data_IF_952496239725
#
_entry.id   IF_952496239725
#
_cell.length_a   1.000
_cell.length_b   1.000
_cell.length_c   1.000
_cell.angle_alpha   90.00
_cell.angle_beta   90.00
_cell.angle_gamma   90.00
#
_symmetry.space_group_name_H-M   'P 1'
#
loop_
_entity.id
_entity.type
_entity.pdbx_description
1 polymer ?
#
# COMPACT_ATOMS: atom_id res chain seq x y z
N UNK A 1 -22.05 -24.71 9.13
CA UNK A 1 -21.34 -24.22 10.91
C UNK A 1 -20.57 -23.50 9.78
N UNK A 2 -20.97 -22.30 9.36
CA UNK A 2 -20.90 -20.75 9.98
C UNK A 2 -19.04 -20.59 10.41
N UNK A 3 -18.21 -20.16 9.72
CA UNK A 3 -16.47 -19.83 9.71
C UNK A 3 -16.62 -18.83 9.02
N UNK A 4 -17.72 -18.15 9.53
CA UNK A 4 -17.49 -15.76 9.10
C UNK A 4 -15.77 -15.85 9.52
N UNK A 5 -14.67 -16.24 8.32
CA UNK A 5 -13.47 -15.03 9.00
C UNK A 5 -13.74 -14.53 7.62
N UNK A 6 -14.51 -13.20 7.49
CA UNK A 6 -14.56 -11.90 6.49
C UNK A 6 -13.09 -11.13 7.47
N UNK A 7 -11.95 -11.43 7.21
CA UNK A 7 -10.90 -10.93 7.20
C UNK A 7 -10.78 -10.06 5.73
N UNK A 8 -11.42 -9.48 4.93
CA UNK A 8 -11.20 -8.75 3.66
C UNK A 8 -10.54 -7.61 4.71
N UNK A 9 -9.40 -7.52 3.92
CA UNK A 9 -8.17 -6.84 4.24
C UNK A 9 -8.42 -5.34 4.16
N UNK A 10 -8.86 -5.05 5.58
CA UNK A 10 -9.23 -3.22 5.39
C UNK A 10 -8.12 -2.47 4.76
N UNK A 11 -8.33 -2.08 4.02
CA UNK A 11 -8.45 -0.88 3.66
C UNK A 11 -8.34 0.38 4.72
N UNK A 12 -6.90 -0.07 5.46
CA UNK A 12 -6.80 1.01 6.88
C UNK A 12 -6.00 1.53 6.58
N UNK A 13 -6.40 2.92 5.75
CA UNK A 13 -6.06 4.51 5.80
C UNK A 13 -6.35 4.86 6.78
N UNK A 14 -5.41 4.69 7.45
CA UNK A 14 -4.96 5.48 9.07
C UNK A 14 -4.73 6.60 8.90
N UNK A 15 -5.71 7.41 8.52
CA UNK A 15 -5.71 8.78 9.63
C UNK A 15 -4.87 9.69 10.16
N UNK A 16 -3.48 10.59 9.13
CA UNK A 16 -2.70 11.97 9.08
C UNK A 16 -3.76 12.57 8.76
N UNK A 17 -4.12 12.76 9.89
CA UNK A 17 -5.28 14.01 9.74
C UNK A 17 -4.14 15.60 10.64
N UNK A 18 -3.40 16.42 9.79
CA UNK A 18 -4.08 17.52 10.41
C UNK A 18 -3.01 18.51 11.73
N UNK A 19 -2.38 19.10 11.53
CA UNK A 19 -1.67 20.50 12.52
C UNK A 19 -1.69 21.18 12.15
N UNK A 20 -2.23 22.75 12.34
CA UNK A 20 -2.58 23.96 11.50
C UNK A 20 -1.63 25.14 11.81
N UNK A 21 -1.34 26.00 10.90
CA UNK A 21 -0.43 27.03 11.45
C UNK A 21 -0.55 28.22 10.31
N UNK A 22 -1.76 28.85 10.38
CA UNK A 22 -1.55 30.07 9.82
C UNK A 22 -1.17 31.35 10.48
N UNK A 23 -0.16 32.04 10.19
CA UNK A 23 0.08 33.34 10.62
C UNK A 23 0.96 33.96 12.03
N UNK A 24 1.55 35.03 12.37
CA UNK A 24 1.65 36.12 11.46
C UNK A 24 3.00 36.69 10.86
N UNK A 25 3.06 37.37 9.97
CA UNK A 25 4.40 38.10 9.77
C UNK A 25 4.39 39.38 10.50
N UNK A 26 5.70 39.89 10.81
CA UNK A 26 6.51 41.34 11.34
C UNK A 26 7.19 40.91 12.58
N UNK A 27 8.43 41.51 12.63
CA UNK A 27 9.29 42.26 13.76
C UNK A 27 11.06 42.09 13.86
N UNK A 28 11.01 43.40 13.42
CA UNK A 28 12.58 43.77 13.43
C UNK A 28 13.63 43.31 14.35
N UNK A 29 15.02 43.10 13.72
CA UNK A 29 16.36 43.12 14.58
C UNK A 29 16.51 43.80 15.44
N UNK A 30 17.01 42.69 16.44
CA UNK A 30 18.38 43.42 17.03
C UNK A 30 19.52 43.00 17.30
N UNK A 31 20.78 43.14 17.27
CA UNK A 31 21.77 42.93 17.34
C UNK A 31 22.59 42.21 18.56
N UNK A 32 23.43 41.21 18.70
CA UNK A 32 24.29 41.23 19.76
C UNK A 32 25.20 39.95 19.81
N UNK A 33 26.11 39.69 18.66
CA UNK A 33 27.25 40.11 19.13
C UNK A 33 28.20 38.37 20.23
N UNK A 34 29.51 38.34 20.06
CA UNK A 34 30.51 37.83 20.76
C UNK A 34 30.41 36.32 20.67
N UNK A 35 30.81 35.92 19.78
CA UNK A 35 32.38 34.83 19.18
C UNK A 35 32.67 33.60 20.52
N UNK A 36 33.56 32.37 19.86
CA UNK A 36 33.70 31.25 20.02
C UNK A 36 34.36 30.21 20.97
N UNK A 37 34.09 29.39 21.33
CA UNK A 37 34.90 28.43 21.56
C UNK A 37 34.73 26.98 21.19
N UNK A 38 35.18 26.29 20.26
CA UNK A 38 36.44 25.08 20.65
C UNK A 38 35.50 24.07 21.18
N UNK A 39 36.15 22.88 20.57
CA UNK A 39 36.36 21.25 20.86
C UNK A 39 35.62 20.44 21.59
N UNK A 40 35.06 18.99 21.11
CA UNK A 40 36.13 18.18 21.23
C UNK A 40 36.10 17.28 20.18
N UNK A 41 36.51 16.52 19.21
CA UNK A 41 36.84 15.24 18.45
C UNK A 41 37.28 14.25 19.58
N UNK A 42 36.31 13.18 20.34
CA UNK A 42 36.89 12.09 20.73
C UNK A 42 36.19 10.99 19.63
N UNK A 43 37.03 10.17 19.51
CA UNK A 43 37.09 8.80 18.94
C UNK A 43 37.55 7.85 20.30
N UNK A 44 36.50 7.01 20.25
CA UNK A 44 36.87 5.83 20.90
C UNK A 44 36.33 4.22 20.12
N UNK A 45 37.64 3.64 19.65
CA UNK A 45 37.73 2.02 20.00
C UNK A 45 36.79 1.71 20.90
N UNK A 46 36.17 0.20 19.95
CA UNK A 46 36.84 -0.78 19.95
C UNK A 46 36.00 -1.72 21.30
N UNK A 47 35.82 -2.90 20.57
CA UNK A 47 36.13 -4.22 21.23
C UNK A 47 35.15 -5.02 21.11
N UNK A 48 35.64 -6.43 20.10
CA UNK A 48 35.09 -7.66 20.06
C UNK A 48 34.75 -8.26 21.33
N UNK A 49 33.03 -8.84 21.35
CA UNK A 49 33.42 -10.39 22.39
C UNK A 49 31.90 -11.12 21.48
N UNK A 50 32.78 -12.03 21.13
CA UNK A 50 32.55 -13.60 20.63
C UNK A 50 32.38 -14.36 22.07
N UNK A 51 30.70 -14.40 22.30
CA UNK A 51 30.43 -15.60 23.55
C UNK A 51 29.74 -17.08 22.93
N UNK A 52 30.72 -17.97 22.51
CA UNK A 52 30.22 -19.20 22.72
C UNK A 52 30.18 -19.80 24.11
N UNK A 53 28.63 -20.55 24.35
CA UNK A 53 28.70 -21.19 25.28
C UNK A 53 27.88 -22.44 25.54
N UNK A 54 28.11 -23.61 25.01
CA UNK A 54 27.21 -24.31 24.85
C UNK A 54 27.30 -25.08 26.19
N UNK A 55 26.66 -25.97 26.50
CA UNK A 55 25.93 -27.92 27.10
C UNK A 55 24.83 -28.23 27.34
N UNK A 56 24.33 -29.02 26.10
CA UNK A 56 24.51 -30.48 26.47
C UNK A 56 24.13 -31.08 27.03
N UNK A 57 22.83 -31.94 26.53
CA UNK A 57 22.18 -33.49 27.21
C UNK A 57 21.16 -33.39 26.81
N UNK A 58 20.71 -34.17 25.48
CA UNK A 58 20.29 -35.71 25.71
C UNK A 58 20.77 -36.81 24.91
N UNK A 59 20.82 -38.06 25.19
CA UNK A 59 21.76 -38.48 24.55
C UNK A 59 20.75 -39.47 24.04
N UNK A 60 20.95 -39.60 22.34
CA UNK A 60 21.70 -40.90 21.92
C UNK A 60 21.09 -41.79 22.00
N UNK A 61 19.85 -42.40 20.80
CA UNK A 61 19.45 -42.96 19.99
C UNK A 61 19.13 -43.02 18.61
N UNK A 62 20.17 -43.53 17.75
CA UNK A 62 20.11 -44.66 16.67
C UNK A 62 19.11 -44.87 16.35
N UNK A 63 18.62 -44.48 14.88
CA UNK A 63 18.98 -45.61 13.58
C UNK A 63 18.45 -44.48 12.93
N UNK A 64 19.97 -44.12 11.54
CA UNK A 64 20.19 -44.60 10.39
C UNK A 64 18.87 -45.18 9.33
N UNK A 65 18.26 -44.31 8.32
CA UNK A 65 18.08 -44.64 7.13
C UNK A 65 18.59 -43.80 6.25
N UNK A 66 19.44 -43.18 5.54
CA UNK A 66 19.65 -42.70 4.65
C UNK A 66 18.79 -43.23 2.95
N UNK A 67 17.46 -42.88 3.15
CA UNK A 67 16.54 -43.20 1.66
C UNK A 67 16.83 -42.12 0.67
N UNK A 68 17.80 -42.25 -0.07
CA UNK A 68 18.30 -41.39 -1.28
C UNK A 68 17.04 -41.33 -2.20
N UNK A 69 15.95 -41.58 -2.21
CA UNK A 69 15.56 -41.22 -3.23
C UNK A 69 15.41 -39.55 -4.18
N UNK A 70 16.23 -39.49 -5.73
CA UNK A 70 16.34 -39.11 -6.62
C UNK A 70 14.80 -39.47 -6.99
N UNK A 71 14.12 -38.52 -6.90
CA UNK A 71 12.86 -38.18 -7.61
C UNK A 71 13.53 -36.85 -8.25
N UNK A 72 13.35 -37.26 -9.79
CA UNK A 72 13.75 -35.42 -10.74
C UNK A 72 12.55 -35.18 -10.33
N UNK A 73 12.28 -34.10 -9.58
CA UNK A 73 12.14 -32.65 -9.68
C UNK A 73 11.82 -31.70 -10.86
N UNK A 74 11.25 -32.04 -11.88
CA UNK A 74 11.15 -30.49 -12.90
C UNK A 74 10.63 -29.85 -11.83
N UNK A 75 11.85 -28.80 -11.51
CA UNK A 75 11.65 -27.36 -11.81
C UNK A 75 10.57 -26.73 -13.11
N UNK A 76 10.01 -27.17 -12.80
CA UNK A 76 8.99 -25.88 -13.71
C UNK A 76 9.36 -24.74 -13.36
N UNK A 77 10.49 -24.24 -14.20
CA UNK A 77 10.75 -22.74 -14.48
C UNK A 77 9.68 -22.06 -13.93
N UNK A 78 9.50 -21.08 -12.92
CA UNK A 78 8.71 -20.35 -12.85
C UNK A 78 9.01 -19.26 -13.81
N UNK A 79 7.86 -18.88 -14.28
CA UNK A 79 8.15 -18.18 -15.68
C UNK A 79 7.64 -17.05 -14.62
N UNK A 80 9.05 -15.98 -14.76
CA UNK A 80 9.74 -14.86 -14.03
C UNK A 80 7.61 -13.87 -14.75
N UNK A 81 6.79 -14.01 -13.88
CA UNK A 81 5.73 -13.57 -14.08
C UNK A 81 5.79 -11.36 -13.87
N UNK A 82 5.77 -10.88 -14.74
CA UNK A 82 6.02 -9.67 -14.27
C UNK A 82 5.20 -9.10 -13.21
N UNK A 83 5.75 -8.27 -12.20
CA UNK A 83 4.69 -7.63 -10.95
C UNK A 83 3.65 -7.13 -11.40
N UNK A 84 3.16 -7.12 -10.38
CA UNK A 84 1.40 -7.19 -10.84
C UNK A 84 0.92 -5.66 -11.62
N UNK A 85 2.02 -4.96 -10.68
CA UNK A 85 2.08 -2.98 -11.07
C UNK A 85 2.23 -2.89 -12.61
N UNK A 86 2.64 -4.05 -12.98
CA UNK A 86 3.01 -3.68 -15.00
C UNK A 86 2.02 -4.52 -15.54
N UNK A 87 1.50 -5.78 -14.77
CA UNK A 87 0.32 -5.79 -15.72
C UNK A 87 -1.07 -4.72 -15.80
N UNK A 88 -1.40 -3.86 -16.51
CA UNK A 88 -1.94 -2.94 -16.73
C UNK A 88 -3.19 -3.04 -16.46
N UNK A 89 -3.99 -4.69 -16.60
CA UNK A 89 -5.45 -4.90 -16.68
C UNK A 89 -5.41 -4.93 -14.64
N UNK A 90 -4.42 -5.46 -14.14
CA UNK A 90 -4.57 -5.43 -12.76
C UNK A 90 -4.41 -4.23 -12.28
N UNK A 91 -3.48 -3.34 -12.56
CA UNK A 91 -2.76 -2.16 -12.21
C UNK A 91 -3.62 -0.91 -12.36
N UNK A 92 -4.60 -0.58 -13.59
CA UNK A 92 -4.77 0.47 -13.91
C UNK A 92 -6.68 0.27 -13.00
N UNK A 93 -6.94 -0.99 -13.08
CA UNK A 93 -8.68 -1.46 -12.22
C UNK A 93 -8.05 -1.11 -10.81
N UNK A 94 -6.86 -1.65 -10.14
CA UNK A 94 -6.86 -1.04 -8.78
C UNK A 94 -6.80 0.04 -8.69
N UNK A 95 -6.03 1.22 -9.88
CA UNK A 95 -6.08 2.60 -9.60
C UNK A 95 -7.79 3.30 -9.69
N UNK A 96 -8.43 2.73 -10.87
CA UNK A 96 -10.02 3.23 -10.47
C UNK A 96 -11.10 3.14 -9.78
N UNK A 97 -10.72 1.48 -8.44
CA UNK A 97 -10.89 1.12 -7.17
C UNK A 97 -10.45 2.28 -6.33
N UNK A 98 -9.30 2.63 -6.47
CA UNK A 98 -9.18 3.50 -5.15
C UNK A 98 -9.11 4.80 -5.64
N UNK A 99 -9.07 5.44 -6.91
CA UNK A 99 -9.88 6.71 -6.75
C UNK A 99 -11.53 6.27 -6.36
N UNK A 100 -12.45 5.66 -6.82
CA UNK A 100 -12.93 5.59 -5.97
C UNK A 100 -13.51 6.03 -5.02
N UNK A 101 -12.84 5.00 -3.83
CA UNK A 101 -12.42 4.83 -2.71
C UNK A 101 -12.49 6.98 -1.83
N UNK A 102 -10.88 6.95 -2.31
CA UNK A 102 -11.01 8.51 -2.15
C UNK A 102 -11.66 9.31 -2.31
N UNK A 103 -12.50 9.30 -3.47
CA UNK A 103 -13.44 10.01 -3.60
C UNK A 103 -14.96 10.46 -3.04
N UNK A 104 -15.08 9.03 -1.99
CA UNK A 104 -15.78 8.86 -1.73
C UNK A 104 -16.14 9.08 0.04
N UNK A 105 -14.45 8.75 0.21
CA UNK A 105 -13.96 9.16 1.95
C UNK A 105 -13.84 10.60 2.01
N UNK A 106 -13.87 11.33 1.10
CA UNK A 106 -13.58 12.94 1.04
C UNK A 106 -14.84 14.00 0.64
N UNK A 107 -16.03 12.95 -0.35
CA UNK A 107 -17.22 13.50 -0.30
C UNK A 107 -18.01 13.06 0.44
N UNK A 108 -18.40 13.90 1.28
CA UNK A 108 -20.00 13.10 1.42
C UNK A 108 -21.56 13.64 1.53
N UNK A 109 -21.60 13.83 0.16
CA UNK A 109 -22.28 13.17 -0.99
C UNK A 109 -22.47 12.72 -1.75
N UNK A 110 -21.21 11.70 -1.88
CA UNK A 110 -20.83 10.15 -2.44
C UNK A 110 -20.60 9.29 -1.96
N UNK A 111 -21.59 8.00 -1.86
CA UNK A 111 -20.54 6.88 -1.58
C UNK A 111 -20.44 5.88 -2.58
N UNK A 112 -19.62 4.98 -2.34
CA UNK A 112 -19.22 3.60 -2.90
C UNK A 112 -20.18 2.39 -3.07
N UNK A 113 -20.10 2.12 -4.28
CA UNK A 113 -21.21 0.87 -4.71
C UNK A 113 -20.73 -0.58 -4.06
N UNK A 114 -20.70 -0.49 -2.27
CA UNK A 114 -20.01 -1.93 -1.75
C UNK A 114 -19.76 -3.11 -2.43
N UNK A 115 -20.89 -3.59 -3.19
CA UNK A 115 -21.59 -4.81 -3.57
C UNK A 115 -21.05 -4.45 -4.95
N UNK A 116 -20.56 -3.60 -5.71
CA UNK A 116 -20.10 -3.51 -6.65
C UNK A 116 -18.63 -3.40 -6.61
N UNK A 117 -18.63 -2.72 -6.06
CA UNK A 117 -16.97 -2.73 -5.55
C UNK A 117 -16.01 -4.26 -5.45
N UNK A 118 -16.35 -4.81 -4.05
CA UNK A 118 -16.13 -6.49 -4.07
C UNK A 118 -16.56 -7.10 -4.81
N UNK A 119 -17.75 -7.18 -5.91
CA UNK A 119 -17.51 -8.15 -6.72
C UNK A 119 -16.01 -7.78 -8.35
N UNK A 120 -16.14 -6.41 -8.39
CA UNK A 120 -14.83 -6.40 -8.72
C UNK A 120 -13.26 -6.64 -8.41
N UNK A 121 -13.54 -6.37 -7.16
CA UNK A 121 -12.04 -6.94 -6.88
C UNK A 121 -12.38 -8.02 -7.01
N UNK A 122 -12.87 -8.96 -6.53
CA UNK A 122 -13.34 -10.31 -6.75
C UNK A 122 -12.78 -10.71 -8.05
N UNK A 123 -13.23 -10.08 -9.05
CA UNK A 123 -13.62 -10.25 -9.99
C UNK A 123 -11.50 -9.69 -11.00
N UNK A 124 -10.74 -8.97 -10.63
CA UNK A 124 -9.45 -9.00 -10.37
C UNK A 124 -8.81 -10.00 -9.96
N UNK A 125 -8.93 -10.79 -8.56
CA UNK A 125 -8.24 -11.20 -8.00
C UNK A 125 -8.05 -12.98 -9.12
N UNK A 126 -9.40 -13.41 -9.30
CA UNK A 126 -9.35 -14.52 -10.50
C UNK A 126 -8.65 -14.14 -11.78
N UNK A 127 -8.78 -12.79 -12.54
CA UNK A 127 -7.93 -12.78 -13.54
C UNK A 127 -6.55 -12.87 -12.89
N UNK A 128 -5.79 -12.40 -12.32
CA UNK A 128 -4.76 -12.54 -11.60
C UNK A 128 -4.43 -13.73 -11.67
N UNK A 129 -5.25 -14.64 -11.19
CA UNK A 129 -5.12 -16.02 -10.26
C UNK A 129 -5.30 -16.84 -11.84
N UNK A 130 -6.12 -16.44 -12.43
CA UNK A 130 -5.86 -17.19 -14.39
C UNK A 130 -4.74 -16.99 -14.62
N UNK A 131 -3.83 -15.99 -14.51
CA UNK A 131 -2.80 -15.18 -15.22
C UNK A 131 -1.64 -16.21 -14.72
N UNK A 132 -1.54 -16.40 -13.68
CA UNK A 132 -0.92 -17.84 -12.68
C UNK A 132 -0.10 -17.44 -11.76
N UNK A 133 -0.66 -15.83 -11.09
CA UNK A 133 -0.01 -15.69 -9.66
C UNK A 133 -0.59 -16.21 -8.68
N UNK A 134 0.17 -16.16 -7.54
CA UNK A 134 -0.85 -17.21 -6.16
C UNK A 134 -1.38 -16.47 -5.47
N UNK A 135 -1.93 -16.68 -4.51
CA UNK A 135 -2.50 -15.86 -3.50
C UNK A 135 -1.77 -14.88 -2.94
N UNK A 136 -0.46 -15.45 -2.35
CA UNK A 136 0.34 -14.71 -1.32
C UNK A 136 0.97 -13.30 -2.17
N UNK A 137 1.33 -13.72 -3.82
CA UNK A 137 1.92 -12.90 -4.44
C UNK A 137 0.90 -11.31 -5.20
N UNK A 138 -0.42 -11.70 -5.25
CA UNK A 138 -1.77 -11.25 -5.39
C UNK A 138 -1.66 -9.84 -3.72
N UNK A 139 -1.83 -11.01 -2.78
CA UNK A 139 -2.16 -10.25 -1.31
C UNK A 139 -0.72 -9.44 -1.39
N UNK A 140 0.37 -10.08 -1.12
CA UNK A 140 1.68 -8.87 -1.50
C UNK A 140 1.46 -7.50 -2.09
N UNK A 141 0.69 -7.86 -3.31
CA UNK A 141 0.59 -5.95 -4.02
C UNK A 141 -0.36 -5.62 -3.78
N UNK A 142 -1.48 -5.93 -2.91
CA UNK A 142 -2.90 -5.57 -2.42
C UNK A 142 -2.57 -5.10 -1.26
N UNK A 143 -1.25 -5.27 -0.01
CA UNK A 143 -1.31 -4.71 1.55
C UNK A 143 0.03 -4.27 1.06
N UNK A 144 0.83 -3.80 0.22
CA UNK A 144 1.87 -3.22 0.00
C UNK A 144 1.47 -1.55 0.10
N UNK A 145 1.84 -0.81 1.34
CA UNK A 145 1.74 0.81 1.48
C UNK A 145 2.32 1.45 0.40
N UNK A 146 4.14 0.81 -0.24
CA UNK A 146 4.38 1.08 -1.12
C UNK A 146 3.60 1.12 -2.45
N UNK A 147 2.64 0.58 -2.97
CA UNK A 147 1.82 0.36 -3.83
C UNK A 147 0.33 1.36 -3.99
N UNK A 148 0.42 1.40 -2.61
CA UNK A 148 -1.07 1.91 -2.29
C UNK A 148 -0.54 3.83 -2.43
N UNK A 149 0.64 4.01 -2.37
CA UNK A 149 1.10 5.17 -2.06
C UNK A 149 1.13 5.75 -3.33
N UNK A 150 1.92 4.90 -4.27
CA UNK A 150 2.45 5.11 -5.64
C UNK A 150 0.42 5.13 -6.27
N UNK A 151 -0.06 4.51 -6.10
CA UNK A 151 -1.94 4.44 -6.91
C UNK A 151 -2.08 5.93 -6.46
N UNK A 152 -2.14 6.01 -5.47
CA UNK A 152 -2.60 7.36 -4.68
C UNK A 152 -1.59 8.75 -5.41
N UNK A 153 -0.44 8.83 -5.90
CA UNK A 153 -0.53 10.00 -6.51
C UNK A 153 -0.55 9.85 -7.93
N UNK A 154 -1.14 8.46 -8.63
CA UNK A 154 -1.63 8.63 -9.56
C UNK A 154 -3.13 8.30 -10.28
N UNK A 155 -3.38 8.78 -9.05
CA UNK A 155 -4.86 8.99 -8.89
C UNK A 155 -5.21 10.25 -8.85
N UNK A 156 -4.07 11.33 -8.14
CA UNK A 156 -3.92 12.56 -7.54
C UNK A 156 -3.61 13.27 -9.09
N UNK A 157 -2.68 12.41 -10.23
CA UNK A 157 -2.47 13.08 -11.40
C UNK A 157 -3.47 12.78 -12.29
N UNK A 158 -4.33 11.89 -12.14
CA UNK A 158 -5.14 11.81 -13.26
C UNK A 158 -6.59 13.03 -12.75
N UNK A 159 -6.51 12.78 -11.70
CA UNK A 159 -7.76 14.06 -11.20
C UNK A 159 -7.32 15.24 -11.31
N UNK A 160 -5.81 15.73 -11.51
CA UNK A 160 -5.54 17.23 -11.88
C UNK A 160 -5.63 16.96 -13.73
N UNK A 161 -4.71 16.28 -14.35
CA UNK A 161 -5.52 15.88 -15.75
C UNK A 161 -6.80 16.03 -16.21
N UNK A 162 -7.81 15.94 -15.41
CA UNK A 162 -8.92 15.97 -15.55
C UNK A 162 -9.68 17.16 -15.33
N UNK A 163 -8.96 18.13 -14.78
CA UNK A 163 -9.03 19.63 -14.68
C UNK A 163 -9.55 19.38 -13.28
N UNK A 164 -9.54 18.82 -12.11
CA UNK A 164 -10.11 19.05 -11.05
C UNK A 164 -8.79 19.44 -9.78
N UNK A 165 -8.94 19.47 -8.75
CA UNK A 165 -7.83 19.59 -7.21
C UNK A 165 -8.33 18.45 -6.99
N UNK A 166 -7.26 17.38 -6.54
CA UNK A 166 -7.27 15.83 -5.64
C UNK A 166 -6.73 16.70 -4.49
N UNK A 167 -6.46 17.73 -3.81
CA UNK A 167 -5.65 17.95 -2.43
C UNK A 167 -7.16 18.92 -1.94
N UNK A 168 -8.61 18.89 -2.23
CA UNK A 168 -9.72 19.49 -1.86
C UNK A 168 -10.81 18.50 -1.94
N UNK A 169 -11.76 18.32 -0.88
CA UNK A 169 -12.84 17.91 -0.86
C UNK A 169 -13.93 18.02 -1.97
N UNK A 170 -14.00 19.73 -2.33
CA UNK A 170 -14.88 20.23 -3.34
C UNK A 170 -14.49 19.71 -4.43
N UNK A 171 -12.96 19.86 -4.77
CA UNK A 171 -12.32 19.16 -5.73
C UNK A 171 -12.86 17.88 -6.28
N UNK A 172 -12.64 16.74 -5.27
CA UNK A 172 -12.69 15.26 -5.41
C UNK A 172 -14.43 15.05 -5.92
N UNK A 173 -15.18 15.93 -4.91
CA UNK A 173 -16.65 15.73 -5.24
C UNK A 173 -17.01 16.11 -6.61
N UNK A 174 -16.34 17.21 -6.67
CA UNK A 174 -16.64 17.81 -8.71
C UNK A 174 -16.32 16.49 -9.50
N UNK A 175 -15.10 16.15 -9.51
CA UNK A 175 -15.00 15.02 -10.15
C UNK A 175 -15.63 13.87 -9.55
N UNK A 176 -15.72 13.42 -9.04
CA UNK A 176 -16.93 12.06 -8.53
C UNK A 176 -17.94 12.59 -9.56
N UNK A 177 -18.38 13.34 -8.62
CA UNK A 177 -19.93 13.88 -9.93
C UNK A 177 -19.83 13.74 -11.80
N UNK A 178 -18.60 14.26 -11.98
CA UNK A 178 -18.48 13.97 -13.25
C UNK A 178 -18.05 12.89 -13.96
N UNK A 179 -17.46 12.16 -12.98
CA UNK A 179 -17.00 10.88 -13.18
C UNK A 179 -18.84 9.59 -13.50
N UNK A 180 -19.44 10.38 -12.23
CA UNK A 180 -20.85 9.37 -12.10
C UNK A 180 -21.62 9.73 -13.56
N UNK A 181 -22.09 11.26 -13.89
CA UNK A 181 -22.31 11.88 -15.20
C UNK A 181 -22.12 11.08 -16.35
N UNK A 182 -20.80 10.75 -16.54
CA UNK A 182 -19.72 10.25 -17.48
C UNK A 182 -20.31 8.73 -17.70
N UNK A 183 -20.65 8.06 -16.65
CA UNK A 183 -20.38 6.42 -16.56
C UNK A 183 -19.45 6.01 -16.99
N UNK A 184 -18.02 6.53 -16.20
CA UNK A 184 -17.04 5.83 -16.68
C UNK A 184 -16.70 4.69 -15.46
N UNK A 185 -15.98 4.05 -15.64
CA UNK A 185 -15.61 2.80 -14.69
C UNK A 185 -15.32 3.52 -13.39
N UNK A 186 -14.91 4.24 -13.05
CA UNK A 186 -15.00 5.00 -11.56
C UNK A 186 -16.03 5.64 -11.09
N UNK A 187 -17.11 6.17 -11.79
CA UNK A 187 -18.37 6.71 -11.48
C UNK A 187 -19.07 5.87 -11.38
N UNK A 188 -18.93 4.52 -12.31
CA UNK A 188 -19.78 3.02 -12.12
C UNK A 188 -19.79 2.83 -10.40
N UNK A 189 -18.50 2.65 -10.03
CA UNK A 189 -18.41 2.04 -8.83
C UNK A 189 -19.26 3.49 -7.87
N UNK A 190 -19.47 4.70 -7.96
CA UNK A 190 -20.10 5.79 -7.22
C UNK A 190 -21.52 5.98 -7.52
N UNK A 191 -21.80 6.55 -6.35
CA UNK A 191 -23.92 6.87 -5.92
C UNK A 191 -23.45 8.44 -5.42
N UNK A 192 -24.01 9.07 -6.42
CA UNK A 192 -24.68 10.70 -5.34
C UNK A 192 -25.61 10.38 -4.29
N UNK A 193 -25.70 11.13 -3.26
CA UNK A 193 -26.79 10.90 -2.37
C UNK A 193 -27.18 12.20 -2.04
N UNK A 194 -26.68 12.91 -3.02
CA UNK A 194 -27.96 14.31 -3.45
C UNK A 194 -29.27 14.57 -3.04
#
# INVERSE_FOLDING_TARGET
MISTDTHIAGFNIGRSGALMGRGPVSGCMTDKKDRPHERKVTRRHGDSNLSAKGNLSMKLVKTMLLSLCLGTSALAAAADLPPLREVKEIDRNMLWAGLAVEVADECPTIDVKKLKGLSFLWGLKNKASEMGYSDDEIRAYVESDREEARIRRLGEDYVRQAGFDPTTAEGLCAFGEAEIKRGSVIGSFLRSTK
#
